data_IF_042323626891
#
_entry.id   IF_042323626891
#
_cell.length_a   1.000
_cell.length_b   1.000
_cell.length_c   1.000
_cell.angle_alpha   90.00
_cell.angle_beta   90.00
_cell.angle_gamma   90.00
#
_symmetry.space_group_name_H-M   'P 1'
#
loop_
_entity.id
_entity.type
_entity.pdbx_description
1 polymer ?
#
# COMPACT_ATOMS: atom_id res chain seq x y z
N UNK A 1 37.87 -21.47 20.60
CA UNK A 1 37.49 -20.67 21.54
C UNK A 1 36.28 -20.03 20.97
N UNK A 2 35.07 -20.49 21.82
CA UNK A 2 34.04 -19.16 21.29
C UNK A 2 33.94 -17.70 21.38
N UNK A 3 33.72 -16.66 20.26
CA UNK A 3 34.23 -15.18 21.04
C UNK A 3 32.77 -15.10 21.07
N UNK A 4 32.94 -14.04 22.23
CA UNK A 4 31.63 -13.41 22.78
C UNK A 4 31.43 -12.21 22.05
N UNK A 5 32.44 -11.45 21.77
CA UNK A 5 32.61 -10.37 21.15
C UNK A 5 32.14 -10.08 19.46
N UNK A 6 30.98 -9.52 19.38
CA UNK A 6 29.65 -9.36 18.32
C UNK A 6 29.06 -10.48 18.50
N UNK A 7 28.36 -10.91 19.46
CA UNK A 7 27.11 -11.65 19.38
C UNK A 7 26.44 -10.07 19.32
N UNK A 8 25.61 -10.06 17.99
CA UNK A 8 24.72 -8.72 17.99
C UNK A 8 23.36 -9.40 19.12
N UNK A 9 23.42 -9.25 20.30
CA UNK A 9 22.26 -8.72 20.66
C UNK A 9 21.49 -7.44 20.78
N UNK A 10 20.45 -7.82 20.30
CA UNK A 10 19.36 -7.03 19.85
C UNK A 10 19.44 -5.60 19.83
N UNK A 11 19.35 -5.26 18.82
CA UNK A 11 19.25 -4.28 18.05
C UNK A 11 18.09 -3.46 18.19
N UNK A 12 17.56 -2.51 18.91
CA UNK A 12 16.41 -1.86 18.43
C UNK A 12 16.55 -1.09 16.81
N UNK A 13 16.79 -2.22 15.83
CA UNK A 13 16.68 -1.99 14.49
C UNK A 13 15.45 -1.25 13.62
N UNK A 14 15.10 -0.13 13.89
CA UNK A 14 13.97 0.65 13.24
C UNK A 14 13.85 -0.25 12.10
N UNK A 15 12.67 -0.79 11.85
CA UNK A 15 11.57 -1.75 10.84
C UNK A 15 12.36 -1.16 8.99
N UNK A 16 12.72 -2.03 8.53
CA UNK A 16 12.54 -1.11 6.98
C UNK A 16 11.48 -0.91 6.21
N UNK A 17 10.21 -1.61 7.04
CA UNK A 17 9.02 -1.69 6.13
C UNK A 17 8.26 -0.61 6.76
N UNK A 18 7.35 0.20 5.76
CA UNK A 18 6.75 1.29 6.61
C UNK A 18 5.33 0.42 7.24
N UNK A 19 5.28 0.63 7.99
CA UNK A 19 3.79 0.47 8.96
C UNK A 19 2.46 1.47 9.02
N UNK A 20 1.23 0.82 9.49
CA UNK A 20 0.25 1.80 9.75
C UNK A 20 0.39 3.19 10.58
N UNK A 21 0.14 3.90 10.43
CA UNK A 21 1.04 5.54 10.90
C UNK A 21 0.69 6.67 10.04
N UNK A 22 0.66 7.91 10.60
CA UNK A 22 0.88 9.18 9.69
C UNK A 22 2.37 9.13 9.54
N UNK A 23 2.91 9.27 8.40
CA UNK A 23 4.08 9.29 7.62
C UNK A 23 4.64 10.43 6.43
N UNK A 24 5.18 10.75 6.17
CA UNK A 24 5.83 11.22 4.90
C UNK A 24 6.65 10.37 3.89
N UNK A 25 6.66 10.15 2.91
CA UNK A 25 6.70 9.42 1.63
C UNK A 25 6.60 10.00 0.64
N UNK A 26 7.79 9.81 -0.11
CA UNK A 26 7.96 9.54 -1.36
C UNK A 26 7.27 8.23 -2.15
N UNK A 27 6.97 8.62 -3.53
CA UNK A 27 6.54 7.45 -4.51
C UNK A 27 7.48 7.19 -5.50
N UNK A 28 8.58 5.88 -5.27
CA UNK A 28 8.88 5.25 -6.19
C UNK A 28 8.83 4.22 -7.54
N UNK A 29 7.17 4.36 -7.03
CA UNK A 29 6.74 3.56 -8.52
C UNK A 29 5.09 3.41 -7.90
N UNK A 30 4.28 4.01 -9.52
CA UNK A 30 2.68 4.03 -9.69
C UNK A 30 2.36 2.91 -10.36
N UNK A 31 1.68 1.24 -10.21
CA UNK A 31 1.23 0.69 -10.87
C UNK A 31 -0.51 -0.06 -10.68
N UNK A 32 -1.21 -0.38 -11.43
CA UNK A 32 -1.72 -1.86 -11.13
C UNK A 32 -1.57 -2.82 -11.07
N UNK A 33 -2.98 -3.79 -9.97
CA UNK A 33 -2.19 -4.64 -9.64
C UNK A 33 -3.83 -5.30 -9.67
N UNK A 34 -3.88 -6.79 -10.35
CA UNK A 34 -5.18 -7.36 -10.90
C UNK A 34 -5.24 -8.02 -9.32
N UNK A 35 -6.72 -8.36 -9.23
CA UNK A 35 -7.36 -9.08 -7.24
C UNK A 35 -7.69 -10.70 -8.41
N UNK A 36 -7.09 -11.90 -7.86
CA UNK A 36 -7.47 -12.51 -8.20
C UNK A 36 -8.60 -13.30 -7.97
N UNK A 37 -9.51 -12.64 -6.96
CA UNK A 37 -10.94 -12.71 -6.46
C UNK A 37 -11.95 -12.43 -7.33
N UNK A 38 -11.60 -11.12 -8.41
CA UNK A 38 -12.33 -10.18 -9.00
C UNK A 38 -11.77 -9.80 -10.50
N UNK A 39 -12.11 -10.35 -11.68
CA UNK A 39 -11.93 -10.38 -12.71
C UNK A 39 -12.45 -8.73 -13.18
N UNK A 40 -10.97 -8.17 -13.94
CA UNK A 40 -11.11 -6.85 -14.32
C UNK A 40 -11.26 -6.09 -13.30
N UNK A 41 -10.86 -6.14 -12.13
CA UNK A 41 -10.70 -5.60 -10.88
C UNK A 41 -9.01 -5.02 -10.31
N UNK A 42 -9.05 -3.72 -10.25
CA UNK A 42 -6.95 -3.46 -9.94
C UNK A 42 -7.41 -2.70 -8.57
N UNK A 43 -6.12 -3.01 -7.96
CA UNK A 43 -5.62 -2.25 -7.10
C UNK A 43 -4.62 -1.05 -7.72
N UNK A 44 -4.79 0.47 -6.97
CA UNK A 44 -3.56 0.90 -7.88
C UNK A 44 -2.53 1.21 -6.68
N UNK A 45 -1.37 0.66 -6.58
CA UNK A 45 -0.39 0.75 -6.29
C UNK A 45 0.85 1.49 -6.08
N UNK A 46 1.13 1.86 -4.88
CA UNK A 46 2.36 3.03 -4.64
C UNK A 46 3.23 1.96 -3.80
N UNK A 47 4.05 2.37 -4.49
CA UNK A 47 5.62 1.52 -4.17
C UNK A 47 5.94 2.87 -3.65
N UNK A 48 6.23 3.18 -2.24
CA UNK A 48 6.42 4.28 -1.31
C UNK A 48 8.06 4.12 -0.73
N UNK A 49 8.55 5.11 -0.17
CA UNK A 49 9.54 5.49 0.71
C UNK A 49 9.61 6.15 1.92
N UNK A 50 9.67 6.21 3.19
CA UNK A 50 9.96 7.52 3.70
C UNK A 50 11.58 8.04 3.58
N UNK A 51 11.65 8.89 4.64
CA UNK A 51 12.54 9.79 4.62
C UNK A 51 13.45 8.98 4.88
N UNK A 52 14.91 9.85 4.40
CA UNK A 52 16.08 8.61 4.45
C UNK A 52 16.39 8.71 6.55
N UNK A 53 16.68 7.13 7.07
CA UNK A 53 17.07 7.19 8.55
C UNK A 53 18.09 7.70 9.18
N UNK A 54 18.93 8.17 7.88
CA UNK A 54 20.64 8.68 8.55
C UNK A 54 21.50 7.29 7.93
N UNK A 55 22.39 7.78 8.38
CA UNK A 55 23.72 6.76 7.75
C UNK A 55 23.66 5.15 8.52
N UNK A 56 23.22 5.21 9.77
CA UNK A 56 23.32 3.58 10.47
C UNK A 56 21.80 3.27 10.19
N UNK A 57 20.96 3.59 9.50
CA UNK A 57 19.82 2.18 8.13
C UNK A 57 20.14 1.90 7.34
N UNK A 58 20.51 0.98 6.87
CA UNK A 58 20.41 0.02 5.55
C UNK A 58 18.82 -0.96 5.28
N UNK A 59 18.25 -0.22 4.52
CA UNK A 59 17.03 -0.47 3.92
C UNK A 59 17.30 -1.79 3.34
N UNK A 60 16.03 -2.43 2.98
CA UNK A 60 16.02 -3.53 1.57
C UNK A 60 16.94 -2.70 0.03
N UNK A 61 17.74 -3.92 -0.39
CA UNK A 61 18.17 -3.77 -1.53
C UNK A 61 17.13 -3.73 -2.59
N UNK A 62 17.41 -2.22 -3.54
CA UNK A 62 16.91 -1.78 -4.63
C UNK A 62 16.52 -2.81 -6.00
N UNK A 63 17.54 -3.59 -5.86
CA UNK A 63 17.37 -4.74 -6.82
C UNK A 63 18.04 -6.01 -5.63
N UNK A 64 17.58 -7.36 -6.21
CA UNK A 64 18.19 -8.11 -4.84
C UNK A 64 18.70 -8.77 -5.65
N UNK A 65 18.36 -8.65 -7.39
CA UNK A 65 19.64 -9.60 -8.03
C UNK A 65 20.73 -9.21 -8.41
N UNK A 66 21.03 -7.57 -8.18
CA UNK A 66 21.99 -6.57 -8.60
C UNK A 66 22.12 -5.42 -7.14
N UNK A 67 23.41 -6.38 -6.43
CA UNK A 67 24.13 -5.50 -5.74
C UNK A 67 24.41 -4.18 -5.93
N UNK A 68 24.89 -3.81 -7.03
CA UNK A 68 25.35 -2.41 -7.09
C UNK A 68 23.91 -1.15 -7.48
N UNK A 69 22.99 -2.01 -7.35
CA UNK A 69 21.90 -1.01 -7.41
C UNK A 69 21.48 -0.15 -5.79
N UNK A 70 22.22 -0.61 -4.64
CA UNK A 70 22.52 -0.37 -3.67
C UNK A 70 21.36 -0.61 -2.83
N UNK A 71 20.81 0.41 -1.66
CA UNK A 71 19.67 0.06 -0.56
C UNK A 71 18.80 0.93 -0.76
N UNK A 72 17.89 1.18 -0.26
CA UNK A 72 16.78 2.19 0.20
C UNK A 72 17.50 2.99 1.37
N UNK A 73 17.19 4.13 1.31
CA UNK A 73 17.95 5.11 2.10
C UNK A 73 16.47 5.13 3.60
N UNK A 74 15.42 4.91 3.08
CA UNK A 74 14.37 5.08 4.32
C UNK A 74 13.45 4.05 4.54
N UNK A 75 12.48 3.67 4.60
CA UNK A 75 11.55 2.22 4.95
C UNK A 75 10.80 2.46 3.80
N UNK A 76 10.37 1.43 3.29
CA UNK A 76 9.37 0.84 1.95
C UNK A 76 8.23 0.00 2.22
N UNK A 77 7.33 0.58 1.83
CA UNK A 77 6.07 -0.15 1.55
C UNK A 77 5.34 -0.17 0.41
N UNK A 78 4.33 -1.23 0.32
CA UNK A 78 3.58 -1.03 -0.99
C UNK A 78 2.26 -0.47 0.13
N UNK A 79 1.75 0.26 -0.68
CA UNK A 79 0.35 0.93 -0.06
C UNK A 79 -0.33 0.85 -1.07
N UNK A 80 -1.67 0.41 -0.93
CA UNK A 80 -2.97 0.48 -1.51
C UNK A 80 -3.35 1.84 -1.51
N UNK A 81 -3.68 2.47 -3.20
CA UNK A 81 -4.77 4.04 -2.62
C UNK A 81 -5.71 3.81 -2.27
N UNK A 82 -6.56 2.91 -2.17
CA UNK A 82 -7.89 2.61 -1.45
C UNK A 82 -7.82 1.02 -1.18
N UNK A 83 -9.08 1.12 0.06
CA UNK A 83 -8.98 -0.18 0.90
C UNK A 83 -9.27 -1.61 0.10
N UNK A 84 -10.48 -0.96 -0.91
CA UNK A 84 -10.89 -2.53 -1.88
C UNK A 84 -10.44 -1.82 -3.63
N UNK A 85 -10.27 -2.98 -4.32
CA UNK A 85 -9.81 -2.71 -5.60
C UNK A 85 -10.84 -1.60 -6.88
N UNK A 86 -10.40 -1.15 -7.18
CA UNK A 86 -11.36 -0.23 -8.29
C UNK A 86 -12.06 -1.34 -9.47
N UNK A 87 -13.72 -1.21 -9.91
CA UNK A 87 -14.56 -2.27 -10.35
C UNK A 87 -15.44 -1.20 -10.79
N UNK A 88 -15.72 -2.01 -11.73
CA UNK A 88 -17.42 -1.34 -12.11
C UNK A 88 -18.14 -1.84 -11.45
N UNK A 89 -19.64 -1.14 -11.07
CA UNK A 89 -20.57 -1.50 -10.19
C UNK A 89 -21.78 -0.52 -10.31
N UNK A 90 -22.74 -1.02 -9.18
CA UNK A 90 -24.01 0.10 -9.64
C UNK A 90 -23.88 0.24 -7.41
N UNK A 91 -23.84 1.75 -7.35
CA UNK A 91 -24.05 1.75 -5.82
C UNK A 91 -25.63 1.68 -5.42
N UNK A 92 -25.94 1.09 -3.86
CA UNK A 92 -27.64 0.97 -3.67
C UNK A 92 -28.12 2.15 -3.85
N UNK A 93 -27.83 3.02 -4.06
CA UNK A 93 -28.76 4.51 -4.78
C UNK A 93 -28.75 4.79 -6.91
N UNK A 94 -28.21 3.22 -6.99
CA UNK A 94 -28.26 3.91 -8.37
C UNK A 94 -27.35 3.96 -9.05
N UNK A 95 -26.10 4.80 -8.54
CA UNK A 95 -24.97 5.22 -9.66
C UNK A 95 -24.11 4.19 -9.67
N UNK A 96 -24.23 4.66 -11.05
CA UNK A 96 -23.13 3.69 -11.87
C UNK A 96 -21.31 4.64 -11.63
N UNK A 97 -20.67 3.44 -11.13
CA UNK A 97 -19.26 3.05 -10.74
C UNK A 97 -18.37 2.71 -12.36
N UNK A 98 -17.91 3.34 -12.90
CA UNK A 98 -16.93 3.07 -14.06
C UNK A 98 -15.86 3.26 -13.30
N UNK A 99 -14.94 1.85 -13.60
CA UNK A 99 -13.48 1.61 -12.76
C UNK A 99 -12.50 2.50 -13.50
N UNK A 100 -12.44 2.61 -14.86
CA UNK A 100 -11.43 3.14 -15.77
C UNK A 100 -11.36 5.13 -14.68
N UNK A 101 -12.52 5.53 -14.62
CA UNK A 101 -12.84 7.14 -14.35
C UNK A 101 -12.89 6.98 -12.88
N UNK A 102 -12.53 6.04 -12.07
CA UNK A 102 -12.01 6.26 -10.36
C UNK A 102 -10.46 5.82 -10.60
N UNK A 103 -10.30 5.55 -11.07
CA UNK A 103 -8.55 5.12 -11.28
C UNK A 103 -8.06 6.62 -12.34
N UNK A 104 -8.58 7.10 -12.62
CA UNK A 104 -8.19 8.56 -13.25
C UNK A 104 -8.29 9.50 -12.58
N UNK A 105 -9.78 9.17 -12.08
CA UNK A 105 -9.66 10.67 -10.40
C UNK A 105 -8.44 10.12 -9.72
N UNK A 106 -7.94 8.92 -9.76
CA UNK A 106 -6.91 9.08 -8.23
C UNK A 106 -5.06 9.29 -9.20
N UNK A 107 -5.44 8.83 -10.14
CA UNK A 107 -3.94 9.25 -10.77
C UNK A 107 -4.06 10.95 -11.26
N UNK A 108 -4.88 11.99 -11.04
CA UNK A 108 -5.37 13.11 -11.37
C UNK A 108 -4.93 13.74 -10.21
N UNK A 109 -6.00 13.19 -8.78
CA UNK A 109 -5.54 13.31 -7.33
C UNK A 109 -4.23 13.65 -6.88
N UNK A 110 -3.27 12.29 -7.35
CA UNK A 110 -1.81 12.09 -7.34
C UNK A 110 -0.87 12.83 -8.06
N UNK A 111 -1.22 14.00 -9.12
CA UNK A 111 -0.44 14.76 -9.87
C UNK A 111 -1.10 15.80 -9.42
N UNK A 112 -2.42 16.03 -8.73
CA UNK A 112 -2.71 17.64 -7.81
C UNK A 112 -1.22 17.33 -6.92
N UNK A 113 -1.65 16.87 -6.36
CA UNK A 113 -0.70 16.88 -4.27
C UNK A 113 0.23 16.47 -4.45
N UNK A 114 1.07 15.94 -5.66
CA UNK A 114 2.65 15.98 -6.20
C UNK A 114 3.11 17.08 -7.27
N UNK A 115 1.93 17.69 -7.81
CA UNK A 115 2.24 19.18 -8.52
C UNK A 115 3.11 18.48 -10.00
N UNK A 116 2.51 17.80 -10.47
CA UNK A 116 2.68 17.09 -12.02
C UNK A 116 1.39 16.64 -12.52
N UNK A 117 0.82 17.80 -12.18
CA UNK A 117 -0.94 17.85 -13.47
C UNK A 117 -0.21 18.40 -14.68
N UNK A 118 0.46 18.89 -15.03
CA UNK A 118 0.97 19.32 -16.58
C UNK A 118 1.60 17.84 -16.93
N UNK A 119 1.78 16.85 -16.51
CA UNK A 119 2.14 16.47 -17.11
C UNK A 119 1.20 15.04 -17.71
N UNK A 120 0.12 14.99 -17.04
CA UNK A 120 -0.97 14.79 -16.46
C UNK A 120 -1.98 14.92 -18.10
N UNK A 121 -2.16 16.56 -18.29
CA UNK A 121 -2.66 17.37 -19.37
C UNK A 121 -1.84 17.03 -20.66
N UNK A 122 -0.85 16.86 -20.49
CA UNK A 122 0.27 16.47 -21.77
C UNK A 122 0.12 14.64 -21.95
N UNK A 123 -0.76 14.12 -21.51
CA UNK A 123 -1.49 12.38 -22.02
C UNK A 123 -2.67 12.78 -22.59
N UNK A 124 -3.19 13.87 -22.70
CA UNK A 124 -4.65 13.72 -23.35
C UNK A 124 -4.79 13.30 -24.34
N UNK A 125 -5.78 12.09 -24.65
CA UNK A 125 -5.81 11.28 -26.03
C UNK A 125 -5.16 10.77 -26.45
N UNK A 126 -4.04 10.24 -25.37
CA UNK A 126 -2.77 9.18 -25.92
C UNK A 126 -2.70 8.08 -25.38
N UNK A 127 -3.37 7.36 -24.96
CA UNK A 127 -3.84 5.89 -24.19
C UNK A 127 -4.97 5.64 -24.57
N UNK A 128 -5.51 4.37 -25.18
CA UNK A 128 -6.53 3.41 -25.49
C UNK A 128 -6.81 2.90 -24.52
N UNK A 129 -6.42 2.67 -23.35
CA UNK A 129 -6.53 2.13 -22.16
C UNK A 129 -6.05 2.70 -20.85
N UNK A 130 -6.96 2.35 -19.83
CA UNK A 130 -6.53 2.95 -18.46
C UNK A 130 -5.25 2.73 -17.47
N UNK A 131 -4.94 1.41 -18.46
CA UNK A 131 -3.70 0.40 -18.05
C UNK A 131 -2.73 1.10 -18.80
N UNK A 132 -2.90 1.23 -19.95
CA UNK A 132 -1.44 1.94 -20.79
C UNK A 132 -1.27 3.24 -19.67
N UNK A 133 -2.47 4.18 -19.45
CA UNK A 133 -2.17 5.57 -18.88
C UNK A 133 -1.27 5.48 -17.45
N UNK A 134 -1.49 4.31 -16.97
CA UNK A 134 -1.16 4.00 -15.41
C UNK A 134 0.76 3.44 -16.09
N UNK A 135 0.92 2.50 -17.12
CA UNK A 135 1.81 2.40 -16.80
C UNK A 135 2.98 3.23 -17.43
N UNK A 136 2.58 4.61 -18.23
CA UNK A 136 3.36 5.58 -18.43
C UNK A 136 3.51 6.06 -17.53
N UNK A 137 2.19 6.71 -16.53
CA UNK A 137 2.88 7.48 -14.78
C UNK A 137 3.83 6.79 -14.31
N UNK A 138 3.86 5.74 -14.22
CA UNK A 138 4.72 4.74 -13.52
C UNK A 138 6.17 4.46 -14.06
N UNK A 139 6.19 5.35 -15.39
CA UNK A 139 7.60 4.51 -16.23
C UNK A 139 8.06 5.78 -15.75
N UNK A 140 7.18 7.36 -16.77
CA UNK A 140 7.96 8.63 -16.89
C UNK A 140 8.32 9.20 -15.29
N UNK A 141 7.67 8.74 -14.57
CA UNK A 141 7.93 9.43 -12.77
C UNK A 141 7.47 10.66 -12.73
N UNK A 142 6.77 11.35 -13.47
CA UNK A 142 6.46 12.72 -13.10
C UNK A 142 6.48 13.62 -11.43
N UNK A 143 6.67 12.18 -10.57
CA UNK A 143 6.32 12.63 -9.28
C UNK A 143 7.51 12.26 -8.21
N UNK A 144 8.86 11.99 -9.07
CA UNK A 144 9.73 11.90 -8.63
C UNK A 144 10.69 12.51 -8.14
N UNK A 145 10.86 12.71 -6.35
CA UNK A 145 11.40 13.11 -5.65
C UNK A 145 10.87 14.30 -4.36
N UNK A 146 9.22 13.96 -5.33
CA UNK A 146 8.35 14.48 -4.23
C UNK A 146 7.86 13.91 -3.54
N UNK A 147 7.24 14.84 -1.84
CA UNK A 147 6.99 14.27 -1.19
C UNK A 147 5.68 14.35 -0.53
N UNK A 148 4.66 13.24 -0.23
CA UNK A 148 3.59 13.59 0.52
C UNK A 148 3.46 13.08 2.01
N UNK A 149 2.55 14.07 2.75
CA UNK A 149 2.47 13.59 4.09
C UNK A 149 1.32 13.01 3.79
N UNK A 150 0.91 11.46 4.80
CA UNK A 150 -0.01 10.38 4.46
C UNK A 150 -0.56 9.96 5.61
N UNK A 151 -1.98 9.32 5.93
CA UNK A 151 -2.41 8.54 7.01
C UNK A 151 -2.33 7.37 6.43
N UNK A 152 -1.45 6.78 6.83
CA UNK A 152 -1.47 4.56 6.47
C UNK A 152 -2.57 3.83 7.17
N UNK A 153 -3.55 3.27 6.60
CA UNK A 153 -4.23 2.59 6.89
C UNK A 153 -3.82 1.03 7.04
N UNK A 154 -4.36 -0.35 7.47
CA UNK A 154 -3.84 -1.45 7.65
C UNK A 154 -4.74 -2.24 7.99
N UNK A 155 -5.24 -3.71 7.02
CA UNK A 155 -5.68 -4.83 7.59
C UNK A 155 -4.72 -5.81 8.03
N UNK A 156 -4.97 -6.32 8.89
CA UNK A 156 -4.19 -7.38 9.89
C UNK A 156 -4.59 -9.00 8.96
N UNK A 157 -3.42 -9.13 8.85
CA UNK A 157 -3.23 -10.55 8.20
C UNK A 157 -1.93 -11.50 9.15
N UNK A 158 -1.81 -12.33 9.70
CA UNK A 158 -0.99 -13.20 10.02
C UNK A 158 -0.07 -13.80 8.71
N UNK A 159 1.28 -13.17 8.87
CA UNK A 159 2.43 -13.70 7.69
C UNK A 159 2.93 -14.75 7.70
N UNK A 160 3.79 -15.56 6.73
CA UNK A 160 3.82 -17.21 7.14
C UNK A 160 4.74 -17.69 8.32
N UNK A 161 5.22 -17.13 9.30
CA UNK A 161 5.94 -16.40 10.29
C UNK A 161 5.23 -16.94 11.13
N UNK A 162 3.91 -16.22 11.64
CA UNK A 162 2.91 -16.04 12.34
C UNK A 162 2.89 -14.93 13.03
N UNK A 163 3.54 -14.16 12.51
CA UNK A 163 3.69 -12.92 13.18
C UNK A 163 2.15 -11.69 12.61
N UNK A 164 1.86 -10.99 13.28
CA UNK A 164 1.01 -9.65 13.21
C UNK A 164 1.81 -8.86 12.08
N UNK A 165 1.00 -8.56 10.76
CA UNK A 165 1.44 -7.95 9.47
C UNK A 165 0.31 -7.03 8.83
N UNK A 166 0.64 -6.23 8.24
CA UNK A 166 -0.47 -5.49 7.43
C UNK A 166 -0.27 -5.36 5.95
N UNK A 167 -1.74 -5.54 5.48
CA UNK A 167 -1.52 -5.14 3.96
C UNK A 167 -2.22 -3.52 4.47
N UNK A 168 -1.60 -2.49 3.82
CA UNK A 168 -1.60 -1.50 3.81
C UNK A 168 -2.41 -0.33 2.90
N UNK A 169 -3.38 0.09 3.01
CA UNK A 169 -3.44 1.35 1.91
C UNK A 169 -3.79 2.58 2.27
N UNK A 170 -4.59 3.90 1.35
CA UNK A 170 -4.80 4.76 2.44
C UNK A 170 -6.51 4.99 2.64
N UNK A 171 -6.84 5.07 3.86
CA UNK A 171 -8.04 5.30 4.49
C UNK A 171 -8.86 6.21 3.61
N UNK A 172 -10.25 6.26 3.32
CA UNK A 172 -10.96 6.77 2.84
C UNK A 172 -11.41 8.05 3.33
N UNK A 173 -11.30 9.60 2.49
CA UNK A 173 -11.71 10.73 2.97
C UNK A 173 -12.96 10.52 3.57
N UNK A 174 -12.73 11.46 5.16
CA UNK A 174 -14.14 11.72 6.01
C UNK A 174 -13.82 12.53 6.33
N UNK A 175 -14.79 13.31 7.13
CA UNK A 175 -15.18 14.24 7.63
C UNK A 175 -13.87 14.78 8.62
N UNK A 176 -12.83 13.96 8.91
CA UNK A 176 -11.92 14.29 10.16
C UNK A 176 -10.48 14.89 8.84
N UNK A 177 -10.80 14.68 7.68
CA UNK A 177 -9.58 14.81 6.83
C UNK A 177 -9.50 14.34 5.27
N UNK A 178 -8.33 14.62 5.00
CA UNK A 178 -7.66 13.63 3.80
C UNK A 178 -6.90 12.48 3.96
N UNK A 179 -6.80 11.49 3.51
CA UNK A 179 -5.82 10.51 3.47
C UNK A 179 -4.03 11.06 3.34
N UNK A 180 -4.20 11.80 2.21
CA UNK A 180 -2.92 12.27 1.80
C UNK A 180 -3.03 13.53 1.62
N UNK A 181 -1.58 14.23 1.42
CA UNK A 181 -1.54 15.95 0.99
C UNK A 181 -0.29 16.10 0.57
N UNK A 182 0.74 16.76 -0.38
CA UNK A 182 1.91 17.58 -0.65
C UNK A 182 2.65 17.74 0.67
N UNK A 183 3.89 17.31 0.97
CA UNK A 183 4.37 17.66 2.20
C UNK A 183 4.89 19.25 1.97
N UNK A 184 4.72 19.92 0.59
CA UNK A 184 4.64 21.45 0.94
C UNK A 184 3.82 22.23 1.47
N UNK A 185 2.87 21.30 1.89
CA UNK A 185 1.69 21.99 2.70
C UNK A 185 2.23 22.10 3.87
N UNK A 186 1.90 23.23 4.35
CA UNK A 186 2.27 24.14 5.95
C UNK A 186 2.07 22.67 7.36
N UNK A 187 2.76 22.12 8.19
CA UNK A 187 2.06 21.19 9.18
C UNK A 187 1.03 21.41 9.97
N UNK A 188 1.24 23.24 9.99
CA UNK A 188 0.23 23.85 10.84
C UNK A 188 -1.51 23.33 10.25
N UNK A 189 -0.94 24.25 8.65
CA UNK A 189 -1.90 23.67 8.06
C UNK A 189 -3.08 22.24 7.43
N UNK A 190 -1.89 21.08 7.84
CA UNK A 190 -2.33 20.07 7.32
C UNK A 190 -3.70 19.64 7.46
N UNK A 191 -4.37 18.59 6.94
CA UNK A 191 -5.67 17.91 6.67
C UNK A 191 -5.43 17.01 6.82
N UNK A 192 -4.13 16.43 6.36
CA UNK A 192 -4.16 14.61 6.47
C UNK A 192 -5.00 14.05 7.90
N UNK A 193 -5.76 13.26 7.88
CA UNK A 193 -6.45 12.69 8.93
C UNK A 193 -5.24 12.10 9.95
N UNK A 194 -5.10 12.22 11.21
CA UNK A 194 -4.42 11.89 12.92
C UNK A 194 -5.05 10.13 12.47
N UNK A 195 -3.76 9.82 12.31
CA UNK A 195 -4.06 7.91 12.64
C UNK A 195 -4.64 7.65 14.19
N UNK A 196 -5.17 6.73 14.16
CA UNK A 196 -6.06 6.40 15.07
C UNK A 196 -6.47 4.81 14.59
N UNK A 197 -5.38 3.65 15.64
CA UNK A 197 -5.62 2.26 15.45
C UNK A 197 -7.00 1.60 15.30
N UNK A 198 -7.90 2.25 16.12
CA UNK A 198 -9.72 1.76 16.49
C UNK A 198 -10.00 2.33 14.96
N UNK A 199 -9.32 3.17 14.17
CA UNK A 199 -10.56 3.61 12.83
C UNK A 199 -9.86 2.96 11.68
N UNK A 200 -8.55 2.97 11.68
CA UNK A 200 -7.48 2.72 10.21
C UNK A 200 -6.67 1.53 10.30
N UNK A 201 -7.32 0.50 11.50
CA UNK A 201 -6.96 -0.53 11.59
C UNK A 201 -8.27 -1.76 10.97
N UNK A 202 -7.93 -2.38 10.01
CA UNK A 202 -8.91 -3.78 9.77
C UNK A 202 -8.35 -4.84 11.06
N UNK A 203 -9.25 -5.60 11.71
CA UNK A 203 -8.38 -6.64 12.63
C UNK A 203 -9.04 -7.56 10.89
N UNK A 204 -7.75 -8.75 11.74
CA UNK A 204 -8.10 -9.89 10.69
C UNK A 204 -9.34 -11.11 11.59
N UNK A 205 -10.25 -11.22 10.85
CA UNK A 205 -11.47 -12.22 11.17
C UNK A 205 -10.40 -13.41 11.44
N UNK A 206 -10.95 -13.41 12.94
CA UNK A 206 -9.93 -14.36 13.58
C UNK A 206 -11.35 -15.91 13.04
N UNK A 207 -10.73 -17.25 12.31
CA UNK A 207 -11.59 -18.62 12.47
C UNK A 207 -11.23 -19.21 13.54
N UNK A 208 -12.20 -19.19 14.43
CA UNK A 208 -12.09 -20.16 15.74
C UNK A 208 -12.12 -21.36 14.93
N UNK A 209 -10.88 -22.57 15.16
CA UNK A 209 -10.82 -23.45 14.87
C UNK A 209 -11.90 -24.38 16.01
N UNK A 210 -13.13 -25.12 15.84
CA UNK A 210 -14.08 -25.30 16.65
C UNK A 210 -13.78 -26.85 17.88
N UNK A 211 -12.75 -27.44 16.81
CA UNK A 211 -11.88 -28.26 17.44
C UNK A 211 -10.59 -28.71 16.34
N UNK A 212 -9.32 -29.07 17.12
CA UNK A 212 -8.60 -30.43 17.09
C UNK A 212 -9.12 -31.38 17.08
N UNK A 213 -9.71 -31.99 15.52
CA UNK A 213 -9.95 -33.59 14.99
C UNK A 213 -8.59 -34.40 16.18
N UNK A 214 -8.91 -35.20 17.28
CA UNK A 214 -8.58 -35.86 17.41
C UNK A 214 -8.56 -37.09 16.65
N UNK A 215 -8.41 -37.08 15.71
CA UNK A 215 -8.25 -39.14 15.10
C UNK A 215 -6.58 -39.09 14.15
N UNK A 216 -6.21 -39.82 15.00
CA UNK A 216 -5.19 -40.72 14.52
C UNK A 216 -4.92 -41.27 13.23
N UNK A 217 -4.56 -40.79 12.27
CA UNK A 217 -4.00 -41.23 10.87
C UNK A 217 -3.94 -40.86 9.76
N UNK A 218 -2.92 -41.09 8.85
CA UNK A 218 -2.09 -40.21 7.81
C UNK A 218 -2.72 -40.41 6.81
N UNK A 219 -2.10 -39.01 5.68
CA UNK A 219 -2.22 -38.77 4.22
C UNK A 219 -3.26 -37.91 4.05
N UNK A 220 -2.16 -36.32 3.49
CA UNK A 220 -2.88 -36.20 2.22
C UNK A 220 -4.11 -34.38 2.34
N UNK A 221 -3.32 -33.86 1.66
CA UNK A 221 -4.11 -32.40 0.71
C UNK A 221 -5.09 -31.51 2.25
N UNK A 222 -4.28 -30.21 1.93
CA UNK A 222 -5.21 -28.97 2.41
C UNK A 222 -5.64 -28.28 1.21
N UNK A 223 -6.99 -28.60 1.52
CA UNK A 223 -8.03 -27.73 0.07
C UNK A 223 -8.11 -26.46 1.52
N UNK A 224 -7.54 -25.44 0.75
CA UNK A 224 -8.11 -24.10 1.10
C UNK A 224 -10.11 -23.83 0.22
N UNK A 225 -10.58 -23.74 1.27
CA UNK A 225 -12.21 -23.41 0.48
C UNK A 225 -12.36 -21.76 1.13
N UNK A 226 -12.37 -21.18 0.23
CA UNK A 226 -12.84 -19.83 0.01
C UNK A 226 -14.40 -19.87 0.23
N UNK A 227 -14.96 -19.52 1.35
CA UNK A 227 -16.46 -19.01 1.68
C UNK A 227 -16.28 -17.34 0.72
N UNK A 228 -17.58 -17.79 0.12
CA UNK A 228 -18.11 -16.54 -0.51
C UNK A 228 -19.05 -15.93 0.33
N UNK A 229 -18.99 -14.81 0.77
CA UNK A 229 -19.87 -14.46 1.68
C UNK A 229 -20.20 -12.83 1.00
N UNK A 230 -20.10 -12.78 -0.31
CA UNK A 230 -20.92 -11.17 -0.71
C UNK A 230 -22.35 -10.86 -0.51
N UNK A 231 -22.62 -10.53 0.43
CA UNK A 231 -23.56 -9.09 0.76
C UNK A 231 -23.87 -8.12 -0.62
N UNK A 232 -24.29 -7.95 -1.52
CA UNK A 232 -24.35 -6.73 -2.17
C UNK A 232 -25.28 -5.70 -1.25
#
# INVERSE_FOLDING_TARGET
>A
MISTKNINTGGNSTPKTLAPGNAEIKINNVRLELVPYKVGAYNVILEAEGPALGADFQGFAIDKDDPSKGYYAGQVGRIRYSEYPYSDGVTKRGDVINRDEEILKTIKTLCRDLDCEAWLDSQDEKHDTIESLVEQFGSDKPYAGKFLRVCIAGREYQNRSGYTAYDLFLPKWSKDGLAMESASVDPAMSRVVKYNPAVHIRKAKTQDVASFGTDASHNHAATSGIADEFNL
#
